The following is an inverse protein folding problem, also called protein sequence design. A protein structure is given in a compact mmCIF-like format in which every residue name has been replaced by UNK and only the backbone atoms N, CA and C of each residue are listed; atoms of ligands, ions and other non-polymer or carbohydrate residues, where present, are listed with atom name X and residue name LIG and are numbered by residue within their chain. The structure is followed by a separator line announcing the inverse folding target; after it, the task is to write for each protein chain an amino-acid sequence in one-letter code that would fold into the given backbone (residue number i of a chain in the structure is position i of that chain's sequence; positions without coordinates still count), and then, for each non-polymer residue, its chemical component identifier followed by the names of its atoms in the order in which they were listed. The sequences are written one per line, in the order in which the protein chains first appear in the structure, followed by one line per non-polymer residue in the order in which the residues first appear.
data_IF_168741100767
#
_entry.id   IF_168741100767
#
_cell.length_a   1.000
_cell.length_b   1.000
_cell.length_c   1.000
_cell.angle_alpha   90.00
_cell.angle_beta   90.00
_cell.angle_gamma   90.00
#
_symmetry.space_group_name_H-M   'P 1'
#
loop_
_entity.id
_entity.type
_entity.pdbx_description
1 polymer ?
#
# COMPACT_ATOMS: atom_id res chain seq x y z
N UNK A 1 35.81 -8.36 -2.90
CA UNK A 1 36.34 -8.84 -1.30
C UNK A 1 34.96 -8.53 -0.36
N UNK A 2 34.52 -10.01 0.39
CA UNK A 2 33.76 -9.50 1.95
C UNK A 2 34.52 -8.21 2.38
N UNK A 3 33.88 -7.59 3.19
CA UNK A 3 34.33 -6.75 4.34
C UNK A 3 33.80 -7.48 5.71
N UNK A 4 35.14 -7.47 6.41
CA UNK A 4 35.21 -8.08 7.69
C UNK A 4 34.89 -6.66 8.99
N UNK A 5 34.40 -6.62 9.64
CA UNK A 5 34.66 -6.34 11.49
C UNK A 5 35.33 -7.03 12.29
N UNK A 6 35.87 -7.37 12.84
CA UNK A 6 36.93 -7.34 13.99
C UNK A 6 36.33 -6.47 15.24
N UNK A 7 36.16 -7.41 16.32
CA UNK A 7 35.43 -6.34 17.63
C UNK A 7 36.25 -7.24 19.01
N UNK A 8 36.90 -6.53 19.64
CA UNK A 8 37.36 -7.36 21.03
C UNK A 8 37.74 -5.90 21.61
N UNK A 9 37.81 -5.92 23.04
CA UNK A 9 38.35 -5.27 24.08
C UNK A 9 39.82 -5.47 24.25
N UNK A 10 40.56 -6.58 23.76
CA UNK A 10 42.25 -6.47 24.37
C UNK A 10 42.21 -5.69 22.87
N UNK A 11 43.24 -5.20 22.63
CA UNK A 11 43.75 -4.57 21.28
C UNK A 11 45.25 -5.76 21.23
N UNK A 12 45.46 -6.73 21.92
CA UNK A 12 46.41 -7.91 21.62
C UNK A 12 45.73 -8.76 20.65
N UNK A 13 44.64 -8.99 20.90
CA UNK A 13 43.47 -10.36 20.17
C UNK A 13 43.22 -9.56 19.49
N UNK A 14 43.01 -8.23 18.74
CA UNK A 14 42.65 -7.53 17.96
C UNK A 14 43.76 -7.84 16.71
N UNK A 15 45.13 -7.41 17.05
CA UNK A 15 46.52 -7.61 16.67
C UNK A 15 46.58 -8.98 16.24
N UNK A 16 46.52 -9.86 17.14
CA UNK A 16 46.37 -11.34 16.72
C UNK A 16 45.97 -11.84 15.79
N UNK A 17 44.33 -11.53 15.82
CA UNK A 17 43.18 -12.41 14.59
C UNK A 17 43.74 -11.80 12.98
N UNK A 18 44.31 -10.37 13.42
CA UNK A 18 44.73 -9.85 11.30
C UNK A 18 45.84 -10.37 11.20
N UNK A 19 46.58 -10.86 11.80
CA UNK A 19 48.30 -11.68 11.74
C UNK A 19 48.01 -13.27 11.58
N UNK A 20 46.87 -13.87 12.13
CA UNK A 20 46.09 -15.26 12.76
C UNK A 20 45.87 -15.96 10.91
N UNK A 21 45.58 -15.25 10.39
CA UNK A 21 44.96 -15.63 8.67
C UNK A 21 45.52 -14.55 8.03
N UNK A 22 45.55 -15.19 6.88
CA UNK A 22 45.74 -14.31 5.82
C UNK A 22 44.35 -13.66 4.44
N UNK A 23 43.91 -13.15 5.13
CA UNK A 23 41.97 -12.70 4.99
C UNK A 23 42.06 -12.25 3.57
N UNK A 24 43.24 -11.61 3.39
CA UNK A 24 42.96 -11.68 1.30
C UNK A 24 43.10 -12.90 0.48
N UNK A 25 43.79 -13.70 1.06
CA UNK A 25 44.08 -14.98 0.32
C UNK A 25 42.71 -15.60 0.35
N UNK A 26 41.44 -15.83 1.69
CA UNK A 26 40.18 -15.56 1.61
C UNK A 26 38.94 -15.23 0.85
N UNK A 27 39.75 -13.81 0.35
CA UNK A 27 38.80 -12.67 -0.22
C UNK A 27 37.84 -11.80 1.06
N UNK A 28 38.86 -11.69 1.84
CA UNK A 28 38.02 -10.89 3.13
C UNK A 28 39.13 -9.73 3.20
N UNK A 29 38.55 -8.67 3.56
CA UNK A 29 39.23 -7.24 3.88
C UNK A 29 38.42 -7.03 4.99
N UNK A 30 39.57 -6.81 5.55
CA UNK A 30 39.12 -6.49 7.45
C UNK A 30 39.25 -4.48 7.03
N UNK A 31 37.87 -4.05 6.98
CA UNK A 31 37.35 -2.42 6.95
C UNK A 31 37.34 -1.67 8.68
N UNK A 32 37.06 -2.69 9.48
CA UNK A 32 36.58 -2.04 10.60
C UNK A 32 37.42 -2.93 12.02
N UNK A 33 37.69 -2.21 12.47
CA UNK A 33 38.11 -2.87 13.84
C UNK A 33 37.37 -1.91 15.17
N UNK A 34 37.33 -2.54 16.45
CA UNK A 34 36.54 -1.81 17.34
C UNK A 34 36.77 -2.33 18.96
N UNK A 35 37.17 -1.67 19.60
CA UNK A 35 37.66 -1.99 21.56
C UNK A 35 36.25 -2.53 22.29
N UNK A 36 35.34 -2.16 21.46
CA UNK A 36 33.76 -2.41 22.45
C UNK A 36 32.88 -2.56 21.60
N UNK A 37 31.35 -2.36 21.91
CA UNK A 37 30.31 -3.11 20.87
C UNK A 37 29.94 -1.85 20.77
N UNK A 38 29.89 -0.77 21.32
CA UNK A 38 28.74 0.24 20.71
C UNK A 38 30.21 1.37 19.93
N UNK A 39 31.47 1.22 19.58
CA UNK A 39 32.29 1.57 18.76
C UNK A 39 31.99 1.01 17.39
N UNK A 40 31.92 -0.97 17.72
CA UNK A 40 31.53 -1.25 16.47
C UNK A 40 30.29 -1.30 15.81
N UNK A 41 28.84 -0.82 16.73
CA UNK A 41 27.80 -0.18 16.14
C UNK A 41 27.82 1.52 15.29
N UNK A 42 28.24 2.02 15.76
CA UNK A 42 28.89 3.75 15.12
C UNK A 42 29.59 3.57 13.34
N UNK A 43 30.64 2.54 13.84
CA UNK A 43 31.71 1.85 12.89
C UNK A 43 30.65 1.58 11.47
N UNK A 44 29.76 0.35 11.39
CA UNK A 44 29.07 -0.08 11.38
C UNK A 44 28.12 0.59 10.18
N UNK A 45 27.02 1.50 10.81
CA UNK A 45 26.59 2.41 10.48
C UNK A 45 27.35 3.73 9.34
N UNK A 46 28.86 3.56 9.67
CA UNK A 46 29.33 4.77 8.54
C UNK A 46 29.87 3.36 7.58
N UNK A 47 30.27 2.17 7.64
CA UNK A 47 30.99 1.76 6.81
C UNK A 47 29.96 0.09 6.80
N UNK A 48 29.33 -0.22 6.70
CA UNK A 48 28.61 -1.62 6.49
C UNK A 48 29.27 -2.52 5.90
N UNK A 49 29.60 -3.96 6.77
CA UNK A 49 29.95 -5.03 6.77
C UNK A 49 29.68 -6.57 6.62
N UNK A 50 30.24 -7.38 5.90
CA UNK A 50 29.38 -8.65 5.31
C UNK A 50 29.57 -9.15 6.27
N UNK A 51 30.73 -9.69 7.38
CA UNK A 51 31.29 -10.24 8.68
C UNK A 51 31.68 -9.80 9.64
N UNK A 52 30.75 -10.22 10.72
CA UNK A 52 31.40 -9.46 12.11
C UNK A 52 32.28 -10.92 12.90
N UNK A 53 33.52 -10.48 13.13
CA UNK A 53 33.95 -11.31 14.39
C UNK A 53 34.04 -10.65 15.55
N UNK A 54 33.26 -11.23 16.67
CA UNK A 54 33.14 -10.73 17.97
C UNK A 54 33.83 -11.58 18.98
N UNK A 55 34.24 -10.53 19.93
CA UNK A 55 34.09 -11.12 21.46
C UNK A 55 32.48 -11.04 22.23
N UNK A 56 32.61 -11.86 22.97
CA UNK A 56 31.24 -11.89 23.42
C UNK A 56 31.45 -10.93 24.88
N UNK A 57 31.84 -10.79 25.52
CA UNK A 57 32.14 -10.05 26.40
C UNK A 57 33.28 -8.62 26.31
N UNK A 58 32.65 -7.58 25.91
CA UNK A 58 32.96 -6.24 25.36
C UNK A 58 32.23 -5.35 26.68
N UNK A 59 32.88 -4.24 26.89
CA UNK A 59 32.36 -3.12 27.75
C UNK A 59 31.21 -2.37 27.02
N UNK A 60 29.92 -1.70 27.77
CA UNK A 60 29.00 -1.33 27.08
C UNK A 60 28.09 -2.05 26.28
N UNK A 61 28.35 -2.59 25.45
CA UNK A 61 27.47 -3.31 24.41
C UNK A 61 28.70 -4.83 24.60
N UNK A 62 27.76 -5.95 24.84
CA UNK A 62 28.55 -7.07 24.22
C UNK A 62 28.08 -7.85 23.43
N UNK A 63 28.76 -8.90 22.68
CA UNK A 63 28.72 -9.15 21.29
C UNK A 63 27.56 -9.96 21.02
N UNK A 64 26.75 -10.25 21.93
CA UNK A 64 25.26 -10.60 21.49
C UNK A 64 24.13 -9.18 21.68
N UNK A 65 24.74 -8.70 21.97
CA UNK A 65 23.79 -7.62 21.82
C UNK A 65 23.81 -7.07 20.78
N UNK A 66 25.31 -6.15 20.33
CA UNK A 66 26.13 -6.30 19.03
C UNK A 66 25.35 -6.91 17.53
N UNK A 67 25.07 -8.11 18.31
CA UNK A 67 24.37 -8.84 16.75
C UNK A 67 23.04 -8.36 16.94
N UNK A 68 21.92 -8.02 18.24
CA UNK A 68 20.69 -7.95 17.79
C UNK A 68 20.45 -6.26 17.32
N UNK A 69 21.80 -5.73 17.40
CA UNK A 69 21.76 -3.92 16.98
C UNK A 69 22.12 -4.17 15.24
N UNK A 70 23.15 -5.17 15.25
CA UNK A 70 23.40 -5.07 13.71
C UNK A 70 22.45 -5.61 12.40
N UNK A 71 21.80 -6.73 13.41
CA UNK A 71 20.69 -7.15 12.66
C UNK A 71 19.66 -6.61 12.39
N UNK A 72 19.28 -5.51 13.36
CA UNK A 72 18.08 -4.70 12.77
C UNK A 72 18.26 -3.94 11.72
N UNK A 73 19.70 -3.38 11.81
CA UNK A 73 20.18 -2.71 11.10
C UNK A 73 20.32 -3.07 9.19
N UNK A 74 20.49 -4.64 9.48
CA UNK A 74 21.23 -5.31 8.11
C UNK A 74 21.23 -6.69 8.41
N UNK A 75 20.26 -7.32 8.38
CA UNK A 75 19.43 -8.93 8.81
C UNK A 75 20.50 -9.98 7.59
N UNK A 76 21.82 -9.36 6.82
CA UNK A 76 21.74 -10.16 5.85
C UNK A 76 23.55 -10.48 6.73
N UNK A 77 24.33 -9.68 7.65
CA UNK A 77 25.20 -9.20 8.13
C UNK A 77 25.59 -10.98 8.94
N UNK A 78 26.64 -11.73 8.74
CA UNK A 78 27.11 -12.68 9.31
C UNK A 78 27.79 -12.50 10.60
N UNK A 79 27.50 -13.53 11.87
CA UNK A 79 28.05 -13.38 13.07
C UNK A 79 29.22 -14.54 13.02
N UNK A 80 30.41 -14.12 13.44
CA UNK A 80 31.50 -14.93 14.35
C UNK A 80 31.51 -14.51 15.66
N UNK A 81 30.95 -15.47 16.81
CA UNK A 81 31.42 -15.25 18.22
C UNK A 81 32.88 -15.42 18.66
N UNK A 82 33.78 -15.06 19.01
CA UNK A 82 35.00 -15.60 20.38
C UNK A 82 34.38 -15.65 21.71
N UNK A 83 34.71 -16.68 22.23
CA UNK A 83 34.61 -16.56 23.68
C UNK A 83 35.75 -17.27 24.56
N UNK A 84 36.20 -16.49 25.67
CA UNK A 84 37.36 -17.33 26.56
C UNK A 84 35.96 -17.97 27.84
N UNK A 85 35.07 -18.35 27.59
CA UNK A 85 33.62 -18.98 28.57
C UNK A 85 33.53 -20.26 27.94
N UNK A 86 33.49 -21.45 28.66
CA UNK A 86 32.75 -22.75 27.91
C UNK A 86 31.50 -22.64 28.55
N UNK A 87 30.69 -21.23 28.78
CA UNK A 87 29.74 -21.44 29.56
C UNK A 87 28.53 -21.40 28.13
N UNK A 88 28.09 -22.59 28.39
CA UNK A 88 26.92 -23.20 27.64
C UNK A 88 25.64 -22.26 27.42
N UNK A 89 25.48 -21.65 28.65
CA UNK A 89 24.41 -20.63 28.48
C UNK A 89 24.48 -19.31 27.22
N UNK A 90 25.84 -18.98 26.76
CA UNK A 90 25.73 -17.73 26.14
C UNK A 90 25.85 -18.18 24.44
N UNK A 91 26.46 -19.46 24.22
CA UNK A 91 26.88 -20.50 23.32
C UNK A 91 25.13 -20.55 22.56
N UNK A 92 24.51 -21.31 23.68
CA UNK A 92 22.85 -21.65 23.24
C UNK A 92 22.20 -20.30 22.58
N UNK A 93 22.28 -18.95 23.52
CA UNK A 93 21.81 -17.98 22.90
C UNK A 93 22.28 -17.50 21.57
N UNK A 94 23.82 -17.57 21.39
CA UNK A 94 24.52 -16.88 19.77
C UNK A 94 23.60 -17.84 18.92
N UNK A 95 23.24 -18.94 19.44
CA UNK A 95 22.82 -20.19 18.41
C UNK A 95 21.20 -19.86 18.22
N UNK A 96 20.87 -19.30 18.89
CA UNK A 96 19.29 -18.59 19.27
C UNK A 96 19.14 -17.44 18.24
N UNK A 97 20.04 -16.69 18.11
CA UNK A 97 20.06 -15.76 17.75
C UNK A 97 20.70 -15.52 16.17
N UNK A 98 20.87 -17.13 15.74
CA UNK A 98 21.15 -17.32 14.44
C UNK A 98 23.45 -16.23 14.24
N UNK A 99 23.72 -17.29 14.93
CA UNK A 99 25.10 -16.82 14.60
C UNK A 99 25.97 -17.58 13.82
N UNK A 100 26.80 -17.62 12.60
CA UNK A 100 26.90 -18.49 11.81
C UNK A 100 27.84 -19.59 12.60
N UNK A 101 29.05 -19.48 13.42
CA UNK A 101 29.67 -19.91 14.25
C UNK A 101 30.03 -19.11 15.78
N UNK A 102 30.47 -20.24 16.76
CA UNK A 102 30.82 -19.87 17.91
C UNK A 102 32.07 -20.07 18.61
N UNK A 103 33.07 -19.82 18.08
CA UNK A 103 34.91 -20.03 18.79
C UNK A 103 35.49 -20.04 20.04
N UNK A 104 36.14 -20.82 20.59
CA UNK A 104 36.73 -21.17 21.95
C UNK A 104 37.79 -20.46 21.87
N UNK A 105 38.21 -19.40 22.41
CA UNK A 105 39.66 -19.11 23.14
C UNK A 105 40.56 -19.96 23.98
N UNK A 106 41.52 -20.65 23.41
CA UNK A 106 42.44 -19.91 22.52
C UNK A 106 42.14 -20.14 21.13
N UNK A 107 42.19 -19.25 20.40
CA UNK A 107 41.88 -19.01 18.55
C UNK A 107 42.57 -19.91 18.08
N UNK A 108 42.21 -21.27 17.49
CA UNK A 108 42.57 -22.12 16.89
C UNK A 108 42.60 -21.45 14.98
N UNK A 109 43.95 -21.56 14.34
CA UNK A 109 43.57 -20.97 13.32
C UNK A 109 43.30 -21.74 12.14
N UNK A 110 43.13 -22.83 12.55
CA UNK A 110 42.25 -23.88 11.43
C UNK A 110 40.71 -23.91 11.49
N UNK A 111 40.45 -24.05 12.47
CA UNK A 111 38.96 -23.44 13.48
C UNK A 111 38.44 -22.28 12.51
N UNK A 112 38.87 -21.34 12.94
CA UNK A 112 38.61 -19.37 12.65
C UNK A 112 38.77 -19.81 10.70
N UNK A 113 39.98 -20.46 10.46
CA UNK A 113 40.13 -20.33 8.93
C UNK A 113 38.70 -20.82 8.24
N UNK A 114 38.48 -22.56 8.52
CA UNK A 114 37.66 -23.18 8.09
C UNK A 114 36.23 -22.64 8.08
N UNK A 115 35.81 -21.51 9.58
CA UNK A 115 34.51 -21.09 9.58
C UNK A 115 34.53 -19.74 8.80
N UNK A 116 35.56 -19.47 8.52
CA UNK A 116 35.40 -18.20 7.17
C UNK A 116 35.20 -18.53 5.82
N UNK A 117 35.70 -19.52 5.72
CA UNK A 117 35.08 -20.83 4.00
C UNK A 117 33.78 -20.80 4.21
N UNK A 118 33.64 -21.23 5.25
CA UNK A 118 31.97 -21.55 5.08
C UNK A 118 31.34 -20.36 5.09
N UNK A 119 31.18 -19.66 5.90
CA UNK A 119 30.53 -18.18 5.75
C UNK A 119 30.47 -17.38 4.86
N UNK A 120 31.57 -17.89 3.85
CA UNK A 120 31.60 -17.21 2.78
C UNK A 120 30.94 -17.67 1.55
N UNK A 121 31.25 -19.06 1.60
CA UNK A 121 30.39 -20.06 0.94
C UNK A 121 29.09 -19.59 1.44
N UNK A 122 28.57 -19.70 2.04
CA UNK A 122 26.97 -19.36 2.47
C UNK A 122 26.47 -18.08 1.91
N UNK A 123 27.61 -17.25 1.74
CA UNK A 123 26.97 -15.63 1.67
C UNK A 123 26.86 -15.93 -0.03
N UNK A 124 28.07 -16.42 -0.59
CA UNK A 124 27.42 -16.59 -2.02
C UNK A 124 26.34 -17.51 -2.46
N UNK A 125 25.78 -18.27 -1.91
CA UNK A 125 24.91 -19.53 -1.89
C UNK A 125 23.73 -18.42 -2.10
N UNK A 126 23.53 -17.77 -1.09
CA UNK A 126 22.21 -16.58 -0.77
C UNK A 126 22.04 -15.86 -2.17
N UNK A 127 23.35 -14.89 -1.98
CA UNK A 127 23.61 -14.29 -3.23
C UNK A 127 23.13 -14.56 -4.43
N UNK A 128 23.99 -15.74 -4.60
CA UNK A 128 23.23 -16.24 -6.03
C UNK A 128 21.26 -17.18 -5.93
N UNK A 129 21.28 -17.29 -5.05
CA UNK A 129 19.52 -17.32 -4.82
C UNK A 129 18.77 -16.70 -4.92
N UNK A 130 19.09 -15.46 -4.12
CA UNK A 130 18.54 -13.96 -4.30
C UNK A 130 18.41 -13.64 -5.97
N UNK A 131 19.59 -13.41 -6.58
CA UNK A 131 19.81 -13.44 -7.88
C UNK A 131 18.95 -13.91 -8.79
N UNK A 132 18.63 -15.48 -8.60
CA UNK A 132 18.07 -16.04 -9.11
C UNK A 132 16.57 -15.82 -9.27
N UNK A 133 16.12 -15.83 -7.37
CA UNK A 133 15.07 -15.41 -7.01
C UNK A 133 14.22 -13.81 -7.44
N UNK A 134 15.26 -12.51 -7.84
CA UNK A 134 14.89 -11.97 -8.64
C UNK A 134 14.72 -11.85 -10.15
N UNK A 135 15.48 -12.53 -10.61
CA UNK A 135 15.53 -12.83 -11.61
C UNK A 135 13.85 -13.48 -11.89
N UNK A 136 13.63 -14.45 -11.80
CA UNK A 136 12.80 -15.36 -12.02
C UNK A 136 11.38 -14.78 -11.45
N UNK A 137 11.33 -13.83 -10.65
CA UNK A 137 10.45 -12.92 -10.23
C UNK A 137 9.90 -11.52 -11.34
N UNK A 138 11.20 -10.87 -11.78
CA UNK A 138 11.43 -10.30 -12.85
C UNK A 138 10.72 -11.14 -14.13
N UNK A 139 10.72 -12.09 -14.82
CA UNK A 139 10.39 -12.55 -15.56
C UNK A 139 9.26 -12.99 -15.56
N UNK A 140 8.67 -13.84 -13.87
CA UNK A 140 7.33 -13.70 -13.93
C UNK A 140 6.12 -12.66 -13.96
N UNK A 141 6.62 -11.84 -13.82
CA UNK A 141 6.02 -10.17 -13.38
C UNK A 141 6.10 -9.73 -15.27
N UNK A 142 6.75 -9.89 -16.10
CA UNK A 142 6.76 -9.33 -17.58
C UNK A 142 6.04 -10.63 -17.92
N UNK A 143 5.68 -12.00 -17.77
CA UNK A 143 5.17 -13.01 -18.11
C UNK A 143 3.55 -12.52 -18.22
N UNK A 144 3.26 -11.84 -17.03
CA UNK A 144 1.79 -11.83 -16.30
C UNK A 144 1.45 -10.70 -17.11
N UNK A 145 2.42 -9.83 -17.88
CA UNK A 145 2.09 -8.26 -18.38
C UNK A 145 1.97 -8.59 -19.81
N UNK A 146 2.44 -9.94 -19.54
CA UNK A 146 2.63 -10.03 -21.88
C UNK A 146 3.21 -9.53 -22.44
N UNK A 147 4.60 -9.36 -21.87
CA UNK A 147 5.59 -8.37 -22.14
C UNK A 147 7.38 -9.38 -22.63
N UNK A 148 6.77 -10.76 -23.00
CA UNK A 148 8.08 -11.63 -23.15
C UNK A 148 7.56 -12.24 -24.54
N UNK A 149 8.43 -12.44 -24.96
CA UNK A 149 8.08 -12.65 -26.42
C UNK A 149 8.37 -14.29 -26.18
N UNK A 150 7.98 -15.18 -28.05
CA UNK A 150 7.62 -16.88 -27.33
C UNK A 150 8.98 -17.60 -27.31
N UNK A 151 9.80 -17.02 -27.64
CA UNK A 151 11.05 -17.41 -27.78
C UNK A 151 12.11 -17.13 -25.85
N UNK A 152 11.45 -16.30 -25.68
CA UNK A 152 11.84 -15.87 -24.17
C UNK A 152 11.29 -16.37 -22.81
N UNK A 153 10.20 -16.90 -23.25
CA UNK A 153 9.47 -17.59 -21.96
C UNK A 153 9.95 -19.25 -22.00
N UNK A 154 10.29 -19.94 -23.34
CA UNK A 154 10.98 -20.95 -23.19
C UNK A 154 12.30 -21.22 -22.63
N UNK A 155 13.23 -20.00 -23.27
CA UNK A 155 14.69 -20.13 -22.45
C UNK A 155 14.97 -19.64 -21.04
N UNK A 156 13.80 -18.71 -21.01
CA UNK A 156 13.58 -18.36 -19.10
C UNK A 156 13.04 -19.84 -18.48
N UNK A 157 12.13 -20.65 -19.19
CA UNK A 157 11.65 -21.63 -18.05
C UNK A 157 12.81 -22.22 -18.08
N UNK A 158 13.52 -22.90 -18.71
CA UNK A 158 14.74 -23.94 -18.39
C UNK A 158 15.51 -22.57 -17.65
N UNK A 159 16.12 -21.54 -17.89
CA UNK A 159 17.50 -21.26 -17.08
C UNK A 159 17.04 -20.64 -15.41
N UNK A 160 15.58 -20.71 -15.34
CA UNK A 160 14.47 -20.58 -13.90
C UNK A 160 14.32 -21.30 -13.20
N UNK A 161 14.25 -22.54 -13.73
CA UNK A 161 13.65 -23.93 -13.20
C UNK A 161 11.78 -23.63 -12.86
N UNK A 162 11.32 -22.83 -13.58
CA UNK A 162 10.04 -22.28 -13.13
C UNK A 162 9.18 -23.90 -13.50
N UNK A 163 8.35 -24.09 -12.34
CA UNK A 163 7.50 -25.49 -12.42
C UNK A 163 5.84 -25.43 -12.96
N UNK A 164 6.24 -24.29 -14.45
CA UNK A 164 5.19 -24.37 -15.62
C UNK A 164 5.32 -24.80 -16.28
N UNK A 165 5.42 -26.00 -16.39
CA UNK A 165 5.44 -27.21 -17.71
C UNK A 165 4.50 -28.36 -18.09
N UNK A 166 3.41 -27.33 -17.71
CA UNK A 166 1.87 -28.51 -18.46
C UNK A 166 1.17 -27.84 -19.43
N UNK A 167 -0.37 -28.71 -20.10
CA UNK A 167 -0.92 -28.47 -20.94
C UNK A 167 -1.89 -27.56 -20.98
N UNK A 168 -2.26 -26.95 -19.31
CA UNK A 168 -3.18 -26.14 -18.89
C UNK A 168 -2.48 -24.94 -17.82
N UNK A 169 -2.87 -23.59 -17.68
CA UNK A 169 -2.68 -23.06 -16.73
C UNK A 169 -3.69 -22.14 -16.50
N UNK A 170 -4.06 -22.08 -14.89
CA UNK A 170 -4.28 -20.75 -13.81
C UNK A 170 -3.97 -19.76 -13.40
N UNK A 171 -4.53 -18.69 -13.22
CA UNK A 171 -3.96 -17.41 -12.49
C UNK A 171 -5.03 -17.42 -11.52
N UNK A 172 -4.86 -16.91 -10.34
CA UNK A 172 -5.64 -16.61 -9.22
C UNK A 172 -5.01 -14.94 -8.42
N UNK A 173 -5.21 -14.23 -8.44
CA UNK A 173 -5.15 -12.61 -7.07
C UNK A 173 -5.70 -13.38 -6.25
N UNK A 174 -5.07 -13.41 -5.27
CA UNK A 174 -5.52 -13.54 -3.86
C UNK A 174 -5.37 -12.16 -2.89
N UNK A 175 -6.46 -11.68 -2.39
CA UNK A 175 -6.29 -10.33 -1.60
C UNK A 175 -6.62 -10.86 -0.43
N UNK A 176 -6.08 -10.00 0.76
CA UNK A 176 -6.36 -10.18 2.42
C UNK A 176 -6.74 -8.81 2.22
N UNK A 177 -7.75 -8.96 3.69
CA UNK A 177 -8.61 -7.79 4.05
C UNK A 177 -7.85 -6.61 4.81
N UNK A 178 -6.80 -7.38 5.64
CA UNK A 178 -5.37 -6.60 6.42
C UNK A 178 -4.04 -7.03 5.01
N UNK A 179 -3.68 -5.44 4.85
CA UNK A 179 -2.88 -5.61 3.64
C UNK A 179 -1.82 -6.27 4.80
N UNK A 180 -1.43 -7.29 3.97
CA UNK A 180 -0.04 -8.14 4.25
C UNK A 180 0.53 -7.44 5.52
N UNK A 181 -0.07 -7.52 6.68
CA UNK A 181 0.50 -6.77 7.99
C UNK A 181 2.02 -7.16 8.61
N UNK A 182 1.72 -8.47 7.78
CA UNK A 182 3.41 -9.59 8.57
C UNK A 182 3.68 -10.23 7.55
N UNK A 183 5.15 -10.24 7.58
CA UNK A 183 5.67 -11.44 6.89
C UNK A 183 5.07 -12.88 7.30
N UNK A 184 4.36 -12.96 8.11
CA UNK A 184 4.36 -13.93 8.76
C UNK A 184 2.48 -14.26 8.03
N UNK A 185 1.56 -13.90 7.87
CA UNK A 185 0.22 -13.40 6.92
C UNK A 185 0.69 -14.33 5.69
N UNK A 186 2.19 -13.84 5.29
CA UNK A 186 2.03 -14.15 3.98
C UNK A 186 2.77 -15.42 3.83
N UNK A 187 3.52 -15.71 5.00
CA UNK A 187 4.21 -16.90 5.14
C UNK A 187 3.18 -18.14 5.19
N UNK A 188 2.39 -17.69 5.77
CA UNK A 188 1.10 -18.97 6.61
C UNK A 188 0.16 -19.06 4.84
N UNK A 189 -0.04 -18.20 4.18
CA UNK A 189 -0.67 -18.71 3.16
C UNK A 189 0.04 -19.42 2.00
N UNK A 190 1.68 -18.48 2.01
CA UNK A 190 2.46 -19.93 1.13
C UNK A 190 2.70 -21.39 1.08
N UNK A 191 2.65 -21.18 2.77
CA UNK A 191 2.55 -23.02 3.31
C UNK A 191 0.88 -23.66 3.31
N UNK A 192 0.21 -22.96 3.16
CA UNK A 192 -1.24 -23.90 2.47
C UNK A 192 -1.61 -23.88 1.44
N UNK A 193 -0.84 -23.10 0.39
CA UNK A 193 -0.17 -22.83 -0.96
C UNK A 193 0.14 -24.51 -1.31
N UNK A 194 1.64 -24.03 -0.91
CA UNK A 194 2.64 -25.75 -0.95
C UNK A 194 2.01 -27.13 -0.40
N UNK A 195 1.10 -26.80 0.46
CA UNK A 195 0.67 -28.15 1.27
C UNK A 195 -0.81 -28.17 -0.49
N UNK A 196 -1.28 -27.78 -0.65
CA UNK A 196 -2.28 -28.27 -2.01
C UNK A 196 -1.86 -28.40 -2.73
N UNK A 197 -0.38 -27.91 -3.09
CA UNK A 197 -0.24 -28.19 -4.52
C UNK A 197 1.11 -28.97 -4.82
N UNK A 198 1.02 -29.74 -5.86
CA UNK A 198 1.78 -30.89 -6.36
C UNK A 198 3.04 -29.86 -6.64
N UNK A 199 3.86 -29.26 -6.67
CA UNK A 199 4.88 -28.41 -6.89
C UNK A 199 4.85 -27.90 -8.49
N UNK A 200 3.63 -27.79 -8.60
CA UNK A 200 3.35 -27.33 -10.62
C UNK A 200 2.89 -26.01 -10.09
N UNK A 201 3.60 -25.22 -9.25
CA UNK A 201 3.07 -23.58 -9.49
C UNK A 201 3.81 -22.33 -9.32
N UNK A 202 3.61 -21.27 -9.74
CA UNK A 202 4.26 -20.17 -9.36
C UNK A 202 3.78 -19.13 -8.51
N UNK A 203 4.27 -18.80 -7.47
CA UNK A 203 3.78 -17.07 -6.65
C UNK A 203 4.53 -16.06 -7.06
N UNK A 204 3.42 -15.06 -7.26
CA UNK A 204 4.45 -13.55 -7.35
C UNK A 204 3.69 -12.65 -6.04
N UNK A 205 4.81 -11.70 -5.76
CA UNK A 205 4.71 -10.77 -4.80
C UNK A 205 4.70 -9.43 -5.17
N UNK A 206 4.07 -8.50 -5.52
CA UNK A 206 4.27 -7.26 -6.53
C UNK A 206 4.06 -6.43 -5.69
N UNK A 207 4.75 -4.85 -5.99
CA UNK A 207 4.73 -4.15 -4.76
C UNK A 207 3.36 -3.40 -4.67
N UNK A 208 2.76 -4.11 -5.27
CA UNK A 208 1.75 -3.74 -4.65
C UNK A 208 0.45 -4.55 -3.92
N UNK A 209 1.07 -5.38 -3.06
CA UNK A 209 1.34 -6.35 -2.18
C UNK A 209 0.03 -7.32 -2.39
N UNK A 210 0.41 -7.40 -4.05
CA UNK A 210 -0.64 -8.27 -4.54
C UNK A 210 0.03 -9.48 -4.66
N UNK A 211 -1.03 -11.15 -3.71
CA UNK A 211 -0.09 -12.34 -4.06
C UNK A 211 -0.96 -12.82 -5.33
N UNK A 212 -0.21 -13.50 -6.00
CA UNK A 212 -0.53 -14.26 -7.56
C UNK A 212 -0.11 -15.17 -7.47
N UNK A 213 -1.06 -16.45 -7.39
CA UNK A 213 -0.60 -17.69 -7.78
C UNK A 213 -0.94 -18.40 -9.56
N UNK A 214 0.13 -19.00 -9.76
CA UNK A 214 -0.33 -19.12 -11.31
C UNK A 214 0.09 -21.20 -11.38
N UNK A 215 -1.16 -21.72 -11.42
CA UNK A 215 -0.99 -23.03 -10.89
C UNK A 215 -1.12 -23.66 -12.75
N UNK A 216 -0.03 -24.80 -12.84
CA UNK A 216 0.00 -25.55 -14.26
C UNK A 216 -0.58 -26.91 -13.73
N UNK A 217 -1.49 -27.50 -14.30
CA UNK A 217 -2.62 -28.53 -14.66
C UNK A 217 -2.07 -29.86 -15.34
N UNK A 218 -1.61 -30.80 -15.39
CA UNK A 218 -1.37 -32.22 -15.99
C UNK A 218 -2.59 -32.49 -16.66
N UNK A 219 -3.26 -32.14 -15.95
CA UNK A 219 -4.94 -32.87 -16.71
C UNK A 219 -5.69 -31.93 -17.07
N UNK A 220 -6.35 -32.14 -18.07
CA UNK A 220 -7.26 -30.99 -18.74
C UNK A 220 -8.48 -30.75 -17.68
N UNK A 221 -8.12 -30.10 -16.46
CA UNK A 221 -9.46 -29.81 -15.61
C UNK A 221 -10.52 -29.03 -16.20
N UNK A 222 -11.49 -29.05 -16.13
CA UNK A 222 -12.45 -28.03 -16.44
C UNK A 222 -12.78 -26.73 -15.53
N UNK A 223 -13.11 -25.77 -15.87
CA UNK A 223 -13.42 -24.63 -15.00
C UNK A 223 -13.52 -25.15 -13.71
N UNK A 224 -14.88 -25.84 -13.55
CA UNK A 224 -15.72 -26.12 -12.12
C UNK A 224 -14.30 -26.86 -11.38
N UNK A 225 -13.69 -27.89 -11.92
CA UNK A 225 -12.97 -28.23 -10.89
C UNK A 225 -11.74 -27.36 -10.86
N UNK A 226 -11.40 -26.27 -11.52
CA UNK A 226 -10.02 -25.39 -11.23
C UNK A 226 -10.92 -24.60 -10.01
N UNK A 227 -12.18 -24.11 -9.86
CA UNK A 227 -12.88 -22.87 -9.11
C UNK A 227 -13.05 -23.85 -7.66
N UNK A 228 -13.42 -25.54 -8.14
CA UNK A 228 -13.40 -25.99 -6.51
C UNK A 228 -11.82 -25.90 -5.70
N UNK A 229 -11.19 -25.93 -6.70
CA UNK A 229 -10.09 -25.97 -6.03
C UNK A 229 -9.07 -25.19 -5.24
N UNK A 230 -9.24 -23.49 -6.16
CA UNK A 230 -9.08 -22.46 -4.90
C UNK A 230 -10.54 -22.14 -3.88
N UNK A 231 -11.73 -22.88 -4.20
CA UNK A 231 -12.19 -22.40 -2.97
C UNK A 231 -12.06 -23.23 -1.79
N UNK A 232 -11.77 -24.19 -2.23
CA UNK A 232 -10.66 -25.14 -1.19
C UNK A 232 -9.64 -24.65 -0.42
N UNK A 233 -8.72 -24.35 -0.95
CA UNK A 233 -7.76 -23.34 -0.79
C UNK A 233 -7.70 -21.60 -0.20
N UNK A 234 -9.17 -21.23 -0.45
CA UNK A 234 -9.83 -20.27 0.80
C UNK A 234 -10.36 -20.64 1.75
N UNK A 235 -10.90 -21.87 2.05
CA UNK A 235 -11.43 -22.17 2.86
C UNK A 235 -10.11 -22.51 4.12
N UNK A 236 -9.27 -23.36 3.86
CA UNK A 236 -8.08 -23.67 4.64
C UNK A 236 -7.42 -22.49 4.91
N UNK A 237 -7.26 -21.95 4.13
CA UNK A 237 -6.87 -20.21 4.56
C UNK A 237 -7.59 -19.76 5.87
N UNK A 238 -9.07 -19.90 5.56
CA UNK A 238 -10.01 -18.99 6.51
C UNK A 238 -9.71 -20.17 7.67
N UNK A 239 -10.07 -21.74 7.72
CA UNK A 239 -10.30 -22.17 8.94
C UNK A 239 -8.65 -22.26 9.62
N UNK A 240 -7.61 -22.49 8.91
CA UNK A 240 -6.19 -22.61 9.52
C UNK A 240 -5.54 -21.27 10.69
N UNK A 241 -5.50 -20.05 9.52
CA UNK A 241 -5.08 -19.00 10.02
C UNK A 241 -6.23 -17.95 10.65
N UNK A 242 -7.46 -17.73 10.16
CA UNK A 242 -8.42 -16.79 10.24
C UNK A 242 -8.06 -15.40 9.29
N UNK A 243 -7.46 -16.03 8.55
CA UNK A 243 -7.20 -14.73 7.64
C UNK A 243 -8.30 -14.67 6.50
N UNK A 244 -8.91 -13.16 6.13
CA UNK A 244 -10.09 -13.12 5.73
C UNK A 244 -9.53 -12.80 4.32
N UNK A 245 -10.18 -13.56 3.02
CA UNK A 245 -9.38 -13.75 2.17
C UNK A 245 -10.34 -13.38 0.49
N UNK A 246 -10.01 -13.20 -0.29
CA UNK A 246 -10.80 -12.87 -1.26
C UNK A 246 -10.02 -13.02 -2.84
N UNK A 247 -10.33 -14.31 -3.18
CA UNK A 247 -9.78 -14.81 -4.43
C UNK A 247 -10.47 -14.90 -6.00
N UNK A 248 -10.12 -13.83 -6.70
CA UNK A 248 -10.40 -13.95 -8.35
C UNK A 248 -9.54 -14.59 -9.37
N UNK A 249 -10.15 -15.55 -9.79
CA UNK A 249 -9.78 -16.50 -10.67
C UNK A 249 -9.86 -16.11 -12.23
N UNK A 250 -8.69 -15.85 -13.52
CA UNK A 250 -8.98 -15.94 -14.53
C UNK A 250 -9.44 -17.06 -15.47
N UNK A 251 -9.71 -16.86 -16.37
CA UNK A 251 -9.90 -17.84 -17.40
C UNK A 251 -8.99 -18.77 -17.51
N UNK A 252 -9.07 -20.22 -17.46
CA UNK A 252 -7.96 -20.84 -17.86
C UNK A 252 -7.26 -21.15 -19.25
N UNK A 253 -5.87 -21.10 -18.94
CA UNK A 253 -5.38 -21.11 -20.54
C UNK A 253 -4.24 -22.28 -21.09
N UNK A 254 -4.63 -22.91 -22.06
CA UNK A 254 -3.89 -23.82 -22.47
C UNK A 254 -2.16 -23.47 -23.11
N UNK A 255 -1.81 -22.35 -23.29
CA UNK A 255 -1.03 -22.00 -23.58
C UNK A 255 -0.50 -20.64 -22.51
N UNK A 256 0.81 -20.85 -21.95
CA UNK A 256 1.63 -19.51 -21.22
C UNK A 256 1.48 -18.33 -21.52
N UNK A 257 2.07 -18.35 -22.96
CA UNK A 257 2.41 -17.21 -23.62
C UNK A 257 0.51 -16.36 -23.45
N UNK A 258 -1.04 -17.28 -23.10
CA UNK A 258 -2.09 -16.19 -22.90
C UNK A 258 -2.42 -16.13 -21.26
N UNK A 259 -1.53 -16.24 -20.52
CA UNK A 259 -1.63 -16.20 -19.09
C UNK A 259 -2.10 -14.60 -18.70
N UNK A 260 -1.06 -14.16 -19.42
CA UNK A 260 -1.08 -12.27 -19.77
C UNK A 260 -3.16 -11.98 -19.60
N UNK A 261 -4.01 -12.96 -20.49
CA UNK A 261 -5.22 -12.57 -20.33
C UNK A 261 -5.99 -13.14 -19.07
N UNK A 262 -5.46 -14.29 -18.52
CA UNK A 262 -6.10 -14.78 -17.28
C UNK A 262 -5.76 -13.94 -16.14
N UNK A 263 -4.41 -12.68 -16.21
CA UNK A 263 -4.11 -11.88 -15.44
C UNK A 263 -5.03 -10.56 -15.56
N UNK A 264 -5.44 -10.63 -16.69
CA UNK A 264 -5.98 -9.00 -16.81
C UNK A 264 -7.77 -9.37 -16.45
N UNK A 265 -8.41 -10.94 -16.49
CA UNK A 265 -9.61 -11.22 -16.03
C UNK A 265 -9.27 -10.87 -14.63
N UNK A 266 -8.46 -12.02 -14.13
CA UNK A 266 -8.43 -12.13 -12.23
C UNK A 266 -8.46 -10.60 -11.88
N UNK A 267 -7.57 -9.55 -12.40
CA UNK A 267 -7.37 -8.51 -12.43
C UNK A 267 -8.90 -7.32 -12.08
N UNK A 268 -9.48 -7.86 -13.12
CA UNK A 268 -10.85 -7.20 -12.92
C UNK A 268 -11.87 -7.51 -12.24
N UNK A 269 -11.39 -8.62 -11.74
CA UNK A 269 -12.48 -9.70 -10.64
C UNK A 269 -11.94 -8.95 -9.25
N UNK A 270 -10.86 -8.86 -9.18
CA UNK A 270 -10.51 -8.61 -8.19
C UNK A 270 -11.79 -7.48 -7.26
N UNK A 271 -11.79 -6.39 -7.98
CA UNK A 271 -12.97 -5.24 -7.64
C UNK A 271 -13.92 -5.75 -6.96
N UNK A 272 -14.77 -6.90 -7.48
CA UNK A 272 -15.95 -7.44 -7.01
C UNK A 272 -15.79 -7.84 -5.06
N UNK A 273 -14.60 -7.82 -4.72
CA UNK A 273 -14.26 -7.42 -3.23
C UNK A 273 -15.23 -6.59 -3.01
N UNK A 274 -15.45 -5.19 -3.14
CA UNK A 274 -15.97 -4.23 -2.82
C UNK A 274 -17.76 -4.14 -2.49
N UNK A 275 -18.20 -5.28 -3.89
CA UNK A 275 -19.50 -6.02 -3.68
C UNK A 275 -20.24 -7.24 -2.93
N UNK A 276 -19.43 -7.24 -3.13
CA UNK A 276 -19.22 -9.21 -2.56
C UNK A 276 -18.27 -9.57 -1.30
N UNK A 277 -17.53 -8.79 -1.43
CA UNK A 277 -17.08 -8.94 0.16
C UNK A 277 -16.19 -9.80 0.23
N UNK A 278 -15.04 -9.77 1.19
CA UNK A 278 -14.50 -11.13 1.36
C UNK A 278 -14.50 -12.32 1.85
N UNK A 279 -13.70 -13.26 1.77
CA UNK A 279 -14.34 -14.82 1.89
C UNK A 279 -15.15 -15.78 0.85
N UNK A 280 -15.08 -14.98 -0.33
CA UNK A 280 -15.25 -14.82 -1.65
C UNK A 280 -14.47 -15.75 -2.65
N UNK A 281 -14.57 -16.76 -3.66
CA UNK A 281 -13.79 -17.84 -4.66
C UNK A 281 -14.89 -17.09 -5.97
N UNK A 282 -13.98 -16.08 -6.59
CA UNK A 282 -15.08 -15.97 -8.26
C UNK A 282 -14.38 -15.93 -9.00
N UNK A 283 -15.45 -16.22 -10.13
CA UNK A 283 -14.86 -16.73 -11.41
C UNK A 283 -15.58 -15.24 -12.65
N UNK A 284 -15.43 -15.80 -13.54
CA UNK A 284 -16.11 -14.39 -14.72
C UNK A 284 -17.44 -14.84 -14.99
N UNK A 285 -17.76 -16.36 -14.42
CA UNK A 285 -19.26 -17.24 -14.15
C UNK A 285 -19.86 -16.50 -13.48
N UNK A 286 -19.30 -16.04 -12.04
CA UNK A 286 -20.01 -15.59 -11.21
C UNK A 286 -20.73 -14.09 -10.83
N UNK A 287 -20.22 -13.65 -11.97
CA UNK A 287 -20.34 -12.02 -12.22
C UNK A 287 -21.09 -11.33 -13.49
N UNK A 288 -21.22 -12.44 -14.34
CA UNK A 288 -21.94 -12.08 -15.83
C UNK A 288 -23.50 -11.67 -15.22
N UNK A 289 -24.01 -11.74 -14.45
CA UNK A 289 -25.22 -11.57 -14.36
C UNK A 289 -25.49 -9.80 -13.20
N UNK A 290 -24.33 -10.02 -12.82
CA UNK A 290 -24.39 -8.27 -12.12
C UNK A 290 -23.66 -7.27 -13.57
N UNK A 291 -25.04 -6.92 -14.21
CA UNK A 291 -25.27 -6.26 -15.36
C UNK A 291 -24.46 -4.67 -15.60
N UNK A 292 -23.84 -4.56 -16.07
CA UNK A 292 -22.98 -3.13 -16.55
C UNK A 292 -23.71 -2.18 -17.18
N UNK A 293 -24.66 -2.22 -16.00
CA UNK A 293 -25.83 -0.65 -16.86
C UNK A 293 -25.36 0.82 -16.83
N UNK A 294 -24.95 1.65 -17.26
CA UNK A 294 -24.34 2.64 -17.40
C UNK A 294 -25.58 3.52 -16.53
N UNK A 295 -25.31 4.04 -15.63
CA UNK A 295 -26.38 4.51 -14.31
C UNK A 295 -25.72 5.77 -14.27
N UNK A 296 -27.16 6.32 -14.55
CA UNK A 296 -26.93 8.24 -14.58
C UNK A 296 -27.33 8.64 -12.70
N UNK A 297 -26.39 9.25 -12.24
CA UNK A 297 -26.12 9.41 -10.99
C UNK A 297 -26.32 10.83 -10.67
N UNK A 298 -27.17 11.58 -11.80
CA UNK A 298 -27.56 13.05 -12.17
C UNK A 298 -28.32 13.05 -10.50
N UNK A 299 -29.30 12.45 -10.93
CA UNK A 299 -30.47 12.58 -9.38
C UNK A 299 -29.90 12.89 -8.10
N UNK A 300 -28.94 11.36 -8.46
CA UNK A 300 -28.48 11.77 -6.86
C UNK A 300 -27.90 12.46 -6.21
N UNK A 301 -26.64 12.98 -7.26
CA UNK A 301 -25.76 14.31 -7.29
C UNK A 301 -26.58 15.68 -7.07
N UNK A 302 -27.98 15.63 -7.69
CA UNK A 302 -29.09 16.96 -7.36
C UNK A 302 -29.25 16.85 -5.89
N UNK A 303 -29.81 15.56 -5.42
CA UNK A 303 -30.39 15.60 -4.15
C UNK A 303 -29.31 15.90 -3.57
N UNK A 304 -27.86 15.41 -3.53
CA UNK A 304 -26.78 15.58 -2.21
C UNK A 304 -26.46 17.24 -2.07
N UNK A 305 -26.37 17.31 -3.68
CA UNK A 305 -25.86 18.91 -3.23
C UNK A 305 -26.76 19.95 -2.22
N UNK A 306 -27.62 19.60 -3.25
CA UNK A 306 -29.18 19.86 -1.93
C UNK A 306 -29.18 20.15 -0.42
N UNK A 307 -29.19 18.84 -0.08
CA UNK A 307 -28.83 18.39 1.29
C UNK A 307 -27.40 19.17 1.52
N UNK A 308 -26.50 18.66 1.19
CA UNK A 308 -24.97 19.87 1.50
C UNK A 308 -25.32 21.38 1.51
N UNK A 309 -25.90 21.96 0.68
CA UNK A 309 -26.15 23.79 0.92
C UNK A 309 -27.29 23.79 1.79
N UNK A 310 -28.14 22.66 2.31
CA UNK A 310 -29.41 23.03 3.42
C UNK A 310 -28.70 22.34 5.14
N UNK A 311 -26.81 22.37 4.54
CA UNK A 311 -26.32 21.60 5.82
C UNK A 311 -27.24 20.80 6.99
N UNK A 312 -27.85 19.70 5.86
CA UNK A 312 -28.39 18.53 6.21
C UNK A 312 -27.68 17.21 6.06
N UNK A 313 -26.61 17.04 7.08
CA UNK A 313 -25.34 15.69 7.57
C UNK A 313 -26.34 14.88 7.55
N UNK A 314 -27.47 14.54 8.32
CA UNK A 314 -28.24 13.68 8.01
C UNK A 314 -28.65 12.59 7.05
N UNK A 315 -29.29 13.42 6.53
CA UNK A 315 -30.07 13.41 5.30
C UNK A 315 -29.32 13.51 4.29
N UNK A 316 -27.82 13.77 3.89
CA UNK A 316 -26.75 13.20 2.90
C UNK A 316 -26.24 12.61 3.40
N UNK A 317 -25.92 11.65 4.61
CA UNK A 317 -25.62 10.63 5.04
C UNK A 317 -26.01 9.76 4.10
N UNK A 318 -27.68 9.84 4.28
CA UNK A 318 -28.71 8.67 4.47
C UNK A 318 -28.70 8.30 2.44
N UNK A 319 -29.08 9.64 2.02
CA UNK A 319 -28.36 9.34 0.25
C UNK A 319 -27.25 8.38 -0.24
N UNK A 320 -26.15 8.28 0.71
CA UNK A 320 -24.84 8.09 0.72
C UNK A 320 -25.29 6.32 0.83
N UNK A 321 -25.55 6.07 2.03
CA UNK A 321 -26.10 4.88 2.37
C UNK A 321 -26.74 4.03 1.84
N UNK A 322 -28.37 4.85 1.24
CA UNK A 322 -29.24 3.87 0.15
C UNK A 322 -28.22 3.46 -0.95
N UNK A 323 -27.74 4.63 -1.57
CA UNK A 323 -26.91 4.71 -2.61
C UNK A 323 -25.78 3.76 -3.13
N UNK A 324 -24.76 3.85 -1.95
CA UNK A 324 -23.81 2.69 -2.00
C UNK A 324 -24.38 1.05 -1.59
N UNK A 325 -25.23 1.34 -0.73
CA UNK A 325 -25.80 -0.21 -0.51
C UNK A 325 -26.44 -0.77 -1.50
N UNK A 326 -27.46 -0.10 -2.60
CA UNK A 326 -28.22 -0.75 -4.09
C UNK A 326 -26.89 -1.84 -4.27
N UNK A 327 -27.51 -2.91 -3.92
CA UNK A 327 -27.04 -4.55 -4.76
C UNK A 327 -27.29 -4.48 -5.95
N UNK A 328 -27.62 -3.77 -6.69
CA UNK A 328 -27.76 -3.27 -8.43
C UNK A 328 -26.06 -2.39 -9.06
N UNK A 329 -25.55 -1.89 -8.09
CA UNK A 329 -24.06 -1.15 -8.15
C UNK A 329 -23.36 -2.10 -8.59
N UNK A 330 -22.63 -2.14 -9.73
CA UNK A 330 -20.75 -3.10 -9.87
C UNK A 330 -20.12 -2.06 -9.17
N UNK A 331 -18.88 -2.70 -8.98
CA UNK A 331 -17.78 -2.31 -8.49
C UNK A 331 -17.38 -0.86 -9.27
N UNK A 332 -17.37 -0.50 -10.73
CA UNK A 332 -17.61 0.25 -11.27
C UNK A 332 -17.79 1.79 -10.92
N UNK A 333 -19.46 1.49 -11.01
CA UNK A 333 -20.21 2.12 -10.90
C UNK A 333 -20.51 2.90 -9.06
N UNK A 334 -19.37 2.12 -8.45
CA UNK A 334 -19.74 3.17 -6.70
C UNK A 334 -18.17 3.53 -7.16
N UNK A 335 -17.03 3.08 -7.51
CA UNK A 335 -16.28 4.02 -8.14
C UNK A 335 -16.77 5.61 -9.06
N UNK A 336 -17.17 5.03 -10.14
CA UNK A 336 -18.03 6.24 -10.80
C UNK A 336 -18.19 7.61 -10.07
N UNK A 337 -19.52 6.75 -9.27
CA UNK A 337 -20.19 7.54 -8.05
C UNK A 337 -19.53 8.29 -7.23
N UNK A 338 -18.19 7.80 -6.33
CA UNK A 338 -17.97 8.18 -5.08
C UNK A 338 -16.89 9.18 -5.88
N UNK A 339 -16.29 9.45 -7.33
CA UNK A 339 -15.39 10.65 -7.54
C UNK A 339 -16.45 11.56 -7.58
N UNK A 340 -17.57 11.49 -8.76
CA UNK A 340 -18.66 12.51 -9.17
C UNK A 340 -18.58 13.02 -7.64
N UNK A 341 -18.80 12.36 -6.77
CA UNK A 341 -19.13 13.12 -5.15
C UNK A 341 -17.86 14.08 -4.99
N UNK A 342 -16.71 13.47 -4.89
CA UNK A 342 -16.10 14.12 -4.39
C UNK A 342 -15.63 15.42 -5.32
N UNK A 343 -15.73 15.20 -6.66
CA UNK A 343 -16.02 16.52 -7.38
C UNK A 343 -17.12 17.69 -7.25
N UNK A 344 -18.03 17.07 -6.86
CA UNK A 344 -18.74 17.94 -6.50
C UNK A 344 -18.46 18.54 -5.14
N UNK A 345 -18.25 18.12 -4.25
CA UNK A 345 -18.11 18.31 -2.79
C UNK A 345 -16.90 19.68 -3.43
N UNK A 346 -15.05 19.35 -4.12
CA UNK A 346 -14.77 19.97 -4.06
C UNK A 346 -14.80 21.33 -4.82
N UNK A 347 -16.06 21.44 -5.88
CA UNK A 347 -16.40 22.54 -6.56
C UNK A 347 -17.54 23.71 -5.41
N UNK A 348 -18.26 23.03 -4.20
CA UNK A 348 -18.71 23.49 -3.47
C UNK A 348 -17.92 24.20 -2.50
N UNK A 349 -16.60 23.57 -1.98
CA UNK A 349 -15.37 24.32 -1.54
C UNK A 349 -15.16 25.67 -2.36
N UNK A 350 -14.82 25.36 -3.65
CA UNK A 350 -14.72 26.54 -4.55
C UNK A 350 -15.48 27.86 -4.46
N UNK A 351 -16.88 27.21 -4.27
CA UNK A 351 -18.20 28.21 -4.96
C UNK A 351 -18.19 28.88 -3.36
N UNK A 352 -18.17 28.64 -2.35
CA UNK A 352 -18.41 29.05 -1.10
C UNK A 352 -16.79 29.38 -0.27
N UNK A 353 -15.43 29.40 -1.71
CA UNK A 353 -14.25 30.02 -1.03
C UNK A 353 -14.18 29.84 0.23
N UNK A 354 -14.52 28.24 0.89
CA UNK A 354 -14.09 27.71 2.15
C UNK A 354 -12.63 27.39 2.39
N UNK A 355 -11.88 28.55 2.83
CA UNK A 355 -10.34 27.85 3.25
C UNK A 355 -10.27 26.78 3.90
N UNK A 356 -9.96 25.68 2.94
CA UNK A 356 -9.83 24.48 3.50
C UNK A 356 -8.64 24.58 4.80
N UNK A 357 -8.66 24.92 6.21
CA UNK A 357 -7.60 25.11 6.67
C UNK A 357 -6.39 23.71 6.93
N UNK A 358 -5.45 23.61 6.42
CA UNK A 358 -4.38 22.55 6.63
C UNK A 358 -4.21 21.45 7.00
N UNK A 359 -6.28 20.73 6.86
CA UNK A 359 -6.31 19.23 7.36
C UNK A 359 -7.09 18.56 6.47
N UNK A 360 -7.08 19.22 5.28
CA UNK A 360 -8.03 18.56 3.93
C UNK A 360 -7.11 18.32 3.39
N UNK A 361 -6.89 16.94 2.38
CA UNK A 361 -6.16 16.50 1.61
C UNK A 361 -7.17 17.20 0.31
N UNK A 362 -5.95 17.32 -0.69
CA UNK A 362 -6.31 17.46 -1.89
C UNK A 362 -7.20 16.61 -2.76
N UNK A 363 -8.10 17.30 -3.56
CA UNK A 363 -8.73 15.81 -4.13
C UNK A 363 -7.87 14.93 -5.19
N UNK A 364 -6.95 15.46 -4.99
CA UNK A 364 -6.01 14.24 -5.89
C UNK A 364 -5.79 12.82 -4.52
N UNK A 365 -5.16 13.60 -3.38
CA UNK A 365 -4.86 12.44 -2.33
C UNK A 365 -6.29 11.56 -1.79
N UNK A 366 -7.84 12.55 -1.93
CA UNK A 366 -9.10 12.00 -1.90
C UNK A 366 -9.69 10.56 -2.71
N UNK A 367 -8.96 10.98 -3.67
CA UNK A 367 -9.47 10.17 -4.82
C UNK A 367 -8.34 8.84 -5.11
N UNK A 368 -7.45 9.25 -4.30
CA UNK A 368 -5.97 7.83 -4.18
C UNK A 368 -6.53 7.15 -2.94
N UNK A 369 -6.85 7.84 -1.81
CA UNK A 369 -7.29 7.17 -0.40
C UNK A 369 -8.57 6.65 -1.14
N UNK A 370 -9.73 6.87 -1.61
CA UNK A 370 -10.98 5.91 -2.08
C UNK A 370 -10.68 5.26 -3.37
N UNK A 371 -9.18 5.11 -4.22
CA UNK A 371 -9.18 3.54 -4.88
C UNK A 371 -8.24 2.51 -4.10
N UNK A 372 -7.89 3.31 -2.44
CA UNK A 372 -7.32 2.11 -1.88
C UNK A 372 -8.59 1.40 -0.63
N UNK A 373 -10.08 2.01 -0.95
CA UNK A 373 -10.75 0.57 0.04
C UNK A 373 -11.22 -0.40 -0.73
N UNK A 374 -11.58 -0.93 0.06
CA UNK A 374 -11.60 -2.54 -0.54
C UNK A 374 -13.29 -2.69 -0.36
N UNK A 375 -14.10 -1.91 0.94
CA UNK A 375 -15.50 -2.59 0.84
C UNK A 375 -16.10 -1.02 0.87
N UNK A 376 -17.47 -1.56 0.73
CA UNK A 376 -18.57 -0.44 0.61
C UNK A 376 -18.85 0.16 2.06
N UNK A 377 -18.36 -0.50 3.12
CA UNK A 377 -19.00 0.25 4.54
C UNK A 377 -17.22 1.39 3.92
N UNK A 378 -16.28 1.23 3.60
CA UNK A 378 -15.12 2.27 4.01
C UNK A 378 -15.26 3.15 3.02
N UNK A 379 -15.83 2.96 2.09
CA UNK A 379 -16.08 4.11 0.73
C UNK A 379 -16.98 4.74 1.26
N UNK A 380 -18.40 3.96 1.99
CA UNK A 380 -19.81 4.93 3.05
C UNK A 380 -18.68 5.97 3.95
N UNK A 381 -17.76 5.36 4.60
CA UNK A 381 -17.38 6.06 5.46
C UNK A 381 -16.16 7.35 5.55
N UNK A 382 -15.66 6.99 4.29
CA UNK A 382 -14.96 7.85 3.51
C UNK A 382 -15.90 9.18 3.19
N UNK A 383 -16.85 8.54 2.09
CA UNK A 383 -17.50 10.17 1.41
C UNK A 383 -17.99 10.49 2.44
N UNK A 384 -18.99 10.06 3.61
CA UNK A 384 -19.48 11.04 5.30
C UNK A 384 -18.67 11.30 5.42
N UNK A 385 -17.47 11.00 5.60
CA UNK A 385 -16.31 12.22 6.81
C UNK A 385 -16.19 12.99 5.74
N UNK A 386 -16.27 12.96 4.22
CA UNK A 386 -15.88 14.11 3.71
C UNK A 386 -17.28 14.95 3.54
N UNK A 387 -17.88 14.72 3.33
CA UNK A 387 -19.73 15.59 3.56
C UNK A 387 -19.79 16.12 5.08
N UNK A 388 -19.26 15.41 5.67
CA UNK A 388 -19.31 16.19 7.31
C UNK A 388 -18.24 17.35 7.52
N UNK A 389 -17.20 17.24 6.58
CA UNK A 389 -15.81 18.16 7.00
C UNK A 389 -16.36 19.53 5.97
N UNK A 390 -16.81 19.28 4.31
CA UNK A 390 -17.14 20.53 3.93
C UNK A 390 -18.34 20.80 4.58
N UNK A 391 -19.44 20.55 5.11
CA UNK A 391 -20.58 20.97 5.60
C UNK A 391 -20.38 21.63 6.73
N UNK A 392 -19.41 21.47 7.67
CA UNK A 392 -18.28 22.12 9.16
C UNK A 392 -17.97 23.21 8.46
N UNK A 393 -17.05 22.81 7.60
CA UNK A 393 -16.46 24.07 7.25
C UNK A 393 -17.19 25.24 6.50
N UNK A 394 -18.35 24.96 5.83
CA UNK A 394 -19.42 25.64 5.63
C UNK A 394 -20.23 26.55 6.83
N UNK A 395 -19.73 26.23 8.05
CA UNK A 395 -20.26 27.19 9.12
C UNK A 395 -20.29 28.83 9.51
N UNK A 396 -21.61 29.04 10.14
CA UNK A 396 -21.33 30.57 10.08
C UNK A 396 -20.76 31.95 10.75
N UNK A 397 -19.49 31.75 10.80
CA UNK A 397 -18.44 32.59 11.24
C UNK A 397 -17.71 32.87 10.20
N UNK A 398 -17.84 32.03 8.86
CA UNK A 398 -17.14 32.56 7.77
C UNK A 398 -17.98 32.58 6.33
N UNK A 399 -19.23 32.39 6.11
CA UNK A 399 -20.43 32.39 5.12
C UNK A 399 -21.20 32.61 5.55
N UNK A 400 -21.96 34.13 6.09
CA UNK A 400 -23.21 34.69 5.97
C UNK A 400 -24.40 34.37 4.86
N UNK A 401 -23.54 34.13 3.78
CA UNK A 401 -24.72 34.79 2.79
C UNK A 401 -24.13 33.46 1.51
N UNK A 402 -25.50 33.11 0.74
CA UNK A 402 -25.25 32.34 -0.69
C UNK A 402 -24.20 33.42 -1.75
N UNK A 403 -23.63 31.90 -2.54
CA UNK A 403 -22.57 32.51 -3.38
C UNK A 403 -23.30 33.59 -4.25
N UNK A 404 -23.97 33.70 -5.09
CA UNK A 404 -25.03 34.60 -5.71
C UNK A 404 -24.84 36.22 -4.67
N UNK A 405 -25.95 36.04 -3.56
CA UNK A 405 -25.28 37.22 -2.48
C UNK A 405 -24.25 37.61 -2.20
N UNK A 406 -22.94 36.96 -1.45
CA UNK A 406 -21.77 37.33 -1.62
C UNK A 406 -21.15 37.85 -2.40
N UNK A 407 -21.25 37.59 -4.12
CA UNK A 407 -20.66 38.02 -5.05
C UNK A 407 -21.84 39.43 -5.29
N UNK A 408 -22.83 40.06 -4.86
CA UNK A 408 -23.39 40.38 -4.97
C UNK A 408 -22.73 41.94 -4.06
N UNK A 409 -22.74 41.06 -2.76
CA UNK A 409 -22.28 42.13 -1.60
C UNK A 409 -20.51 42.32 -2.09
N UNK A 410 -20.42 41.71 -2.35
CA UNK A 410 -18.20 41.86 -2.45
C UNK A 410 -18.59 42.93 -3.85
N UNK A 411 -19.22 42.68 -4.82
CA UNK A 411 -19.63 43.88 -5.85
C UNK A 411 -19.85 45.25 -5.41
N UNK A 412 -21.07 45.54 -4.73
CA UNK A 412 -21.22 46.65 -4.18
C UNK A 412 -20.46 47.36 -3.16
N UNK A 413 -19.70 46.75 -2.50
CA UNK A 413 -18.56 47.13 -1.52
C UNK A 413 -17.19 47.64 -2.28
N UNK A 414 -16.85 46.94 -3.69
CA UNK A 414 -15.94 47.30 -4.68
C UNK A 414 -16.60 49.10 -5.66
N UNK A 415 -17.71 48.81 -5.52
CA UNK A 415 -18.37 49.59 -6.62
C UNK A 415 -19.45 50.15 -6.17
N UNK A 416 -19.94 50.69 -5.09
CA UNK A 416 -20.63 51.17 -4.34
C UNK A 416 -21.08 53.29 -4.63
N UNK A 417 -19.69 53.48 -5.63
CA UNK A 417 -19.48 54.73 -6.45
C UNK A 417 -20.51 54.78 -7.45
N UNK A 418 -20.27 53.26 -8.31
CA UNK A 418 -20.86 53.25 -9.08
C UNK A 418 -22.77 53.50 -8.92
N UNK A 419 -23.63 53.68 -10.10
CA UNK A 419 -25.25 53.36 -10.36
C UNK A 419 -25.29 52.03 -10.37
N UNK A 420 -25.36 51.54 -9.64
CA UNK A 420 -25.62 50.15 -8.94
C UNK A 420 -27.42 49.44 -8.78
N UNK A 421 -27.63 49.16 -9.55
CA UNK A 421 -29.39 48.05 -9.07
C UNK A 421 -29.48 46.78 -9.27
N UNK A 422 -30.56 46.29 -8.25
CA UNK A 422 -30.63 45.23 -8.50
C UNK A 422 -30.95 44.39 -10.08
N UNK A 423 -31.27 45.49 -11.00
CA UNK A 423 -31.46 44.87 -12.35
C UNK A 423 -30.46 44.52 -12.97
N UNK A 424 -29.56 45.60 -12.72
CA UNK A 424 -28.31 45.59 -13.57
C UNK A 424 -27.05 44.70 -12.95
N UNK A 425 -27.43 44.15 -11.47
CA UNK A 425 -26.90 42.27 -11.03
C UNK A 425 -27.71 41.47 -11.22
N UNK A 426 -28.83 41.51 -11.77
CA UNK A 426 -30.14 40.32 -12.06
C UNK A 426 -29.44 39.84 -13.41
N UNK A 427 -29.06 41.16 -14.39
CA UNK A 427 -28.95 40.78 -15.85
C UNK A 427 -26.85 40.10 -15.66
N UNK A 428 -26.54 40.70 -14.79
CA UNK A 428 -25.13 40.50 -15.27
C UNK A 428 -24.85 38.89 -14.66
N UNK A 429 -25.47 38.60 -13.57
CA UNK A 429 -25.45 36.75 -12.97
C UNK A 429 -26.29 36.07 -13.51
N UNK A 430 -27.35 36.78 -14.59
CA UNK A 430 -28.19 36.15 -15.43
C UNK A 430 -29.22 35.67 -14.80
N UNK A 431 -30.04 36.34 -13.12
CA UNK A 431 -30.40 35.83 -12.61
C UNK A 431 -31.75 36.64 -12.56
N UNK A 432 -33.32 35.83 -12.26
CA UNK A 432 -34.49 36.64 -12.18
C UNK A 432 -34.51 37.91 -11.12
N UNK A 433 -34.67 39.01 -11.41
CA UNK A 433 -34.90 40.08 -10.84
C UNK A 433 -35.62 39.44 -9.75
N UNK A 434 -36.63 39.59 -9.68
CA UNK A 434 -37.89 39.29 -8.60
C UNK A 434 -37.24 37.77 -7.59
N UNK A 435 -36.65 36.89 -8.46
CA UNK A 435 -36.04 35.89 -7.31
C UNK A 435 -35.09 36.72 -6.93
N UNK A 436 -34.24 36.99 -7.13
CA UNK A 436 -32.66 37.72 -6.47
C UNK A 436 -33.15 38.73 -5.51
N UNK A 437 -33.80 39.73 -5.89
CA UNK A 437 -34.67 39.99 -4.68
C UNK A 437 -35.18 39.90 -3.61
N UNK A 438 -36.15 38.60 -3.40
CA UNK A 438 -36.69 37.97 -2.76
C UNK A 438 -35.51 36.80 -1.49
N UNK A 439 -34.05 36.63 -2.79
CA UNK A 439 -33.19 35.87 -1.69
C UNK A 439 -31.99 36.85 -0.81
N UNK A 440 -32.01 37.88 -1.98
CA UNK A 440 -30.87 39.00 -0.81
C UNK A 440 -31.84 39.61 0.08
N UNK A 441 -33.16 40.03 0.42
CA UNK A 441 -34.10 40.36 1.20
C UNK A 441 -34.46 38.75 2.73
N UNK A 442 -33.87 37.91 2.24
CA UNK A 442 -34.19 36.84 3.28
C UNK A 442 -32.87 36.60 3.82
N UNK A 443 -31.81 36.27 3.11
CA UNK A 443 -30.49 36.43 3.68
C UNK A 443 -29.89 37.51 4.31
N UNK A 444 -30.03 38.42 3.71
CA UNK A 444 -29.39 40.09 4.29
C UNK A 444 -30.29 40.51 5.37
N UNK A 445 -31.37 40.42 4.87
CA UNK A 445 -32.30 41.08 6.26
C UNK A 445 -32.74 42.38 5.82
N UNK A 446 -32.55 42.99 5.06
CA UNK A 446 -32.84 44.27 4.12
C UNK A 446 -33.00 43.84 2.67
N UNK A 447 -33.79 45.10 2.41
CA UNK A 447 -33.29 45.49 0.63
C UNK A 447 -32.59 45.79 0.36
N UNK A 448 -32.19 45.57 -1.13
CA UNK A 448 -30.79 45.77 -1.54
C UNK A 448 -30.54 47.55 -1.61
N UNK A 449 -31.80 47.91 -2.02
CA UNK A 449 -31.22 49.40 -1.76
C UNK A 449 -31.21 49.67 -0.52
N UNK A 450 -31.79 49.49 0.52
CA UNK A 450 -31.40 50.16 2.10
C UNK A 450 -29.84 49.43 2.41
N UNK A 451 -29.88 48.07 1.77
CA UNK A 451 -28.64 47.53 1.78
C UNK A 451 -27.15 48.77 1.25
N UNK A 452 -27.53 48.94 0.07
CA UNK A 452 -26.48 49.91 -1.55
C UNK A 452 -26.41 51.34 0.01
N UNK A 453 -27.41 52.22 0.11
CA UNK A 453 -27.58 53.33 1.13
C UNK A 453 -26.86 53.05 2.22
N UNK A 454 -27.25 51.87 3.03
CA UNK A 454 -26.30 51.79 4.28
C UNK A 454 -24.32 51.61 3.91
N UNK A 455 -23.95 50.92 2.61
CA UNK A 455 -22.94 51.06 2.49
C UNK A 455 -22.74 51.97 1.79
N UNK A 456 -22.86 52.69 1.41
CA UNK A 456 -22.76 54.45 0.91
C UNK A 456 -22.56 55.38 1.99
N UNK A 457 -23.58 55.01 2.75
CA UNK A 457 -23.32 55.91 3.74
C UNK A 457 -22.32 55.43 4.96
N UNK A 458 -21.91 54.41 4.80
CA UNK A 458 -20.65 53.99 6.16
C UNK A 458 -19.51 54.23 4.89
N UNK A 459 -19.02 54.39 3.80
CA UNK A 459 -17.77 54.77 3.09
C UNK A 459 -18.07 56.52 3.10
N UNK A 460 -18.86 57.12 3.37
CA UNK A 460 -18.99 58.17 3.11
C UNK A 460 -18.44 59.12 4.80
N UNK A 461 -18.74 57.92 5.39
CA UNK A 461 -17.88 58.21 7.04
C UNK A 461 -16.62 57.86 7.32
N UNK A 462 -16.12 57.14 6.49
CA UNK A 462 -15.01 56.76 6.36
C UNK A 462 -13.64 57.71 5.58
N UNK A 463 -14.38 58.25 4.53
CA UNK A 463 -13.63 59.69 3.75
C UNK A 463 -13.74 60.63 4.88
#
# INVERSE_FOLDING_TARGET
MYKVMLADDENLILQGLENIIEWEELGLEIVNKASNGQEAIDKFKENPVDIVVTDINMPQVTGLELLKELKKINSDVKFIILSGYDDFSYAKKAIELGVENYILKPIDEEELEKTLKNTINKIKQEKEENKSSLGKHNILIKLIKGKLAQGEIEENKEGFYMNLNSERYSLCIINTRSRYDSEEMLHNIVNVIKENTQNNFEIIYTLDEELILINSWDEALSKKEIKKYYDKLKEQIINEYGIDVFLSVGEPVCDLYKISSSYKEANNLKKYVLTLGYNKCITTEDVKDINEKNINFSEVLDKLNKRIIAKDIEGAEKIIEETVEDKKLNPRNIYDLSVKILFLLDGIVEEFKVEKQYTGNSLGEEIVALCSEDTREDIKTLLCSEIREVIELMHPTTIKYSPVIQQIISYVNENYYEEVSLKTLAQKYHINTSYLGQVFTKEVGCSFSEYLNKTKNMKAKEL
#
